data_IF_534300802991
#
_entry.id   IF_534300802991
#
_cell.length_a   1.000
_cell.length_b   1.000
_cell.length_c   1.000
_cell.angle_alpha   90.00
_cell.angle_beta   90.00
_cell.angle_gamma   90.00
#
_symmetry.space_group_name_H-M   'P 1'
#
loop_
_entity.id
_entity.type
_entity.pdbx_description
1 polymer ?
#
# COMPACT_ATOMS: atom_id res chain seq x y z
N UNK A 1 26.19 1.22 -9.64
CA UNK A 1 25.61 0.04 -7.93
C UNK A 1 26.13 1.10 -6.88
N UNK A 2 25.41 2.35 -6.79
CA UNK A 2 25.71 2.97 -5.27
C UNK A 2 25.27 2.05 -4.42
N UNK A 3 26.42 1.13 -3.04
CA UNK A 3 25.28 0.50 -2.30
C UNK A 3 24.56 0.93 -1.06
N UNK A 4 23.22 1.34 -0.90
CA UNK A 4 22.94 2.51 -0.39
C UNK A 4 23.31 1.51 1.22
N UNK A 5 24.51 1.91 1.76
CA UNK A 5 25.17 1.20 3.14
C UNK A 5 23.81 0.16 4.34
N UNK A 6 24.06 -0.34 4.86
CA UNK A 6 22.66 -0.75 5.98
C UNK A 6 23.30 0.34 7.08
N UNK A 7 22.27 1.27 7.20
CA UNK A 7 22.20 2.43 8.46
C UNK A 7 22.60 0.91 9.60
N UNK A 8 23.69 0.70 9.93
CA UNK A 8 24.10 -0.07 11.10
C UNK A 8 23.60 0.76 12.23
N UNK A 9 22.19 0.34 13.33
CA UNK A 9 22.18 0.48 14.19
C UNK A 9 23.04 -0.12 15.02
N UNK A 10 24.32 0.35 15.72
CA UNK A 10 24.62 -0.10 16.42
C UNK A 10 23.73 -0.19 18.09
N UNK A 11 23.67 -1.72 17.92
CA UNK A 11 23.25 -2.25 18.82
C UNK A 11 24.39 -2.38 20.11
N UNK A 12 24.62 -1.28 20.86
CA UNK A 12 25.16 -1.17 21.95
C UNK A 12 24.34 -2.21 22.99
N UNK A 13 25.08 -3.58 23.68
CA UNK A 13 24.66 -4.26 24.40
C UNK A 13 23.39 -3.80 25.42
N UNK A 14 23.60 -3.27 26.09
CA UNK A 14 23.07 -2.82 27.33
C UNK A 14 22.05 -1.39 27.04
N UNK A 15 21.47 -1.12 26.35
CA UNK A 15 19.98 -0.69 25.91
C UNK A 15 18.88 -1.44 25.55
N UNK A 16 18.13 -2.56 26.95
CA UNK A 16 16.82 -2.77 26.57
C UNK A 16 16.26 -2.20 25.42
N UNK A 17 15.22 -2.68 24.39
CA UNK A 17 14.84 -2.27 23.64
C UNK A 17 13.46 -1.54 24.22
N UNK A 18 12.73 -0.23 23.21
CA UNK A 18 11.78 0.16 23.44
C UNK A 18 10.12 0.04 23.76
N UNK A 19 10.50 -1.13 22.91
CA UNK A 19 8.65 -2.38 23.43
C UNK A 19 9.11 -2.63 24.54
N UNK A 20 10.35 -3.66 24.57
CA UNK A 20 10.48 -4.26 26.23
C UNK A 20 10.43 -3.34 27.41
N UNK A 21 10.96 -2.47 27.18
CA UNK A 21 10.29 -0.97 28.33
C UNK A 21 9.24 -0.89 28.74
N UNK A 22 8.36 -0.78 28.02
CA UNK A 22 6.98 -0.12 27.41
C UNK A 22 5.74 -1.02 28.07
N UNK A 23 6.27 -2.18 27.14
CA UNK A 23 5.06 -3.27 27.00
C UNK A 23 5.38 -4.39 28.11
N UNK A 24 6.33 -4.67 27.99
CA UNK A 24 6.99 -6.03 28.75
C UNK A 24 7.89 -5.78 30.07
N UNK A 25 7.59 -4.74 30.90
CA UNK A 25 8.29 -4.09 32.01
C UNK A 25 9.26 -5.47 33.21
N UNK A 26 7.94 -6.73 33.68
CA UNK A 26 8.72 -7.32 34.15
C UNK A 26 9.05 -8.66 33.48
N UNK A 27 9.58 -8.79 31.93
CA UNK A 27 10.30 -9.65 31.53
C UNK A 27 11.33 -9.70 31.51
N UNK A 28 12.08 -10.82 31.93
CA UNK A 28 13.55 -11.10 32.00
C UNK A 28 14.51 -10.91 30.81
N UNK A 29 15.48 -9.87 30.93
CA UNK A 29 15.98 -9.30 29.14
C UNK A 29 16.59 -10.78 28.41
N UNK A 30 16.43 -12.00 29.06
CA UNK A 30 16.67 -13.33 28.31
C UNK A 30 15.58 -14.09 27.86
N UNK A 31 14.41 -13.54 28.36
CA UNK A 31 13.21 -14.44 27.84
C UNK A 31 13.26 -13.47 26.23
N UNK A 32 12.53 -14.66 25.40
CA UNK A 32 11.51 -13.71 24.09
C UNK A 32 10.51 -13.37 24.30
N UNK A 33 10.17 -12.43 23.89
CA UNK A 33 8.71 -12.04 23.66
C UNK A 33 7.67 -12.67 23.18
N UNK A 34 6.42 -12.78 23.55
CA UNK A 34 4.91 -13.29 23.16
C UNK A 34 5.25 -12.81 21.58
N UNK A 35 5.18 -14.18 20.70
CA UNK A 35 5.20 -14.53 19.49
C UNK A 35 3.71 -14.03 18.58
N UNK A 36 3.56 -12.75 17.69
CA UNK A 36 2.80 -12.23 17.06
C UNK A 36 2.78 -13.03 15.50
N UNK A 37 3.76 -13.15 14.92
CA UNK A 37 3.98 -13.80 13.69
C UNK A 37 4.65 -15.43 14.06
N UNK A 38 4.21 -16.86 13.66
CA UNK A 38 4.45 -17.49 14.24
C UNK A 38 5.87 -18.08 13.09
N UNK A 39 6.45 -18.90 13.52
CA UNK A 39 7.59 -19.25 12.83
C UNK A 39 9.24 -19.32 13.57
N UNK A 40 9.78 -20.18 12.82
CA UNK A 40 11.57 -20.39 13.13
C UNK A 40 12.62 -19.06 12.54
N UNK A 41 13.17 -18.85 13.01
CA UNK A 41 14.09 -18.18 12.74
C UNK A 41 14.91 -16.06 12.56
N UNK A 42 16.09 -16.48 12.71
CA UNK A 42 16.18 -14.78 13.24
C UNK A 42 15.72 -13.64 12.40
N UNK A 43 15.00 -13.41 10.86
CA UNK A 43 14.24 -12.80 10.30
C UNK A 43 13.09 -12.95 10.90
N UNK A 44 11.83 -13.78 11.78
CA UNK A 44 10.91 -13.94 12.06
C UNK A 44 10.81 -13.41 13.84
N UNK A 45 12.00 -13.30 14.12
CA UNK A 45 12.34 -13.02 15.55
C UNK A 45 12.27 -11.38 15.29
N UNK A 46 13.70 -10.85 14.56
CA UNK A 46 13.60 -9.26 14.08
C UNK A 46 11.93 -8.85 13.27
N UNK A 47 10.95 -9.61 13.00
CA UNK A 47 9.55 -9.08 12.61
C UNK A 47 9.07 -8.77 13.80
N UNK A 48 8.92 -9.65 14.49
CA UNK A 48 7.82 -9.67 15.68
C UNK A 48 8.88 -8.80 16.62
N UNK A 49 9.82 -8.54 16.71
CA UNK A 49 10.88 -7.26 17.63
C UNK A 49 10.08 -6.14 16.91
N UNK A 50 10.30 -5.45 15.89
CA UNK A 50 9.58 -4.54 14.82
C UNK A 50 8.43 -3.91 15.07
N UNK A 51 7.28 -4.78 15.18
CA UNK A 51 5.75 -4.88 15.10
C UNK A 51 5.78 -4.14 16.37
N UNK A 52 6.05 -5.05 17.35
CA UNK A 52 6.43 -4.49 19.32
C UNK A 52 7.09 -2.84 19.06
N UNK A 53 8.19 -2.95 18.63
CA UNK A 53 8.53 -1.22 18.26
C UNK A 53 7.61 -0.67 18.23
N UNK A 54 6.84 -0.80 16.68
CA UNK A 54 5.92 0.11 16.47
C UNK A 54 4.85 0.34 16.76
N UNK A 55 4.14 -0.43 17.84
CA UNK A 55 3.25 -0.39 18.60
C UNK A 55 3.75 0.19 20.13
N UNK A 56 4.91 -0.28 20.46
CA UNK A 56 5.55 1.06 21.54
C UNK A 56 5.68 2.33 21.04
N UNK A 57 5.69 2.56 19.88
CA UNK A 57 6.10 3.82 19.59
C UNK A 57 4.39 4.66 19.29
N UNK A 58 3.65 3.88 18.55
CA UNK A 58 2.02 4.62 18.81
C UNK A 58 1.59 4.81 20.29
N UNK A 59 2.22 3.67 21.49
CA UNK A 59 1.97 4.06 22.88
C UNK A 59 1.96 5.29 23.29
N UNK A 60 3.72 5.29 23.09
CA UNK A 60 4.58 6.78 23.10
C UNK A 60 3.64 7.97 22.90
N UNK A 61 3.45 7.93 21.47
CA UNK A 61 3.06 8.88 20.44
C UNK A 61 1.60 9.71 21.67
N UNK A 62 1.03 8.49 21.51
CA UNK A 62 -0.22 8.72 21.52
C UNK A 62 -1.14 8.60 23.19
N UNK A 63 -0.61 7.52 23.60
CA UNK A 63 -0.98 7.53 25.11
C UNK A 63 -0.11 8.37 26.35
N UNK A 64 0.81 7.70 25.91
CA UNK A 64 2.02 8.63 27.49
C UNK A 64 2.17 10.15 27.08
N UNK A 65 1.76 10.83 26.11
CA UNK A 65 1.56 11.95 25.92
C UNK A 65 0.69 13.17 26.84
N UNK A 66 -0.38 11.77 27.14
CA UNK A 66 -1.47 12.39 28.52
C UNK A 66 -1.77 11.54 29.72
N UNK A 67 -1.61 10.11 29.68
CA UNK A 67 -1.88 9.25 30.74
C UNK A 67 -1.43 9.41 31.61
N UNK A 68 0.43 9.92 31.88
CA UNK A 68 0.48 10.71 33.33
C UNK A 68 0.05 11.69 33.82
N UNK A 69 -0.80 12.70 33.07
CA UNK A 69 -1.59 13.70 33.68
C UNK A 69 -3.10 13.09 34.49
N UNK A 70 -3.55 12.14 34.17
CA UNK A 70 -4.76 11.33 34.57
C UNK A 70 -3.97 10.53 35.73
N UNK A 71 -2.83 9.50 35.43
CA UNK A 71 -2.49 8.21 36.59
C UNK A 71 -0.94 7.72 36.57
N UNK A 72 -0.32 8.05 37.20
CA UNK A 72 1.07 8.00 37.49
C UNK A 72 1.30 6.00 37.36
N UNK A 73 0.48 5.60 37.21
CA UNK A 73 0.58 3.95 37.44
C UNK A 73 1.31 3.60 36.09
N UNK A 74 2.00 2.69 36.14
CA UNK A 74 3.27 2.27 34.57
C UNK A 74 2.49 0.60 34.08
N UNK A 75 1.50 0.01 34.79
CA UNK A 75 1.25 -1.13 34.52
C UNK A 75 -0.07 -1.13 33.82
N UNK A 76 -0.65 0.60 33.20
CA UNK A 76 -1.62 0.64 32.01
C UNK A 76 -1.43 -0.22 31.11
N UNK A 77 0.21 0.03 30.58
CA UNK A 77 0.22 -0.16 29.34
C UNK A 77 0.93 -1.77 29.56
N UNK A 78 1.23 -2.13 29.89
CA UNK A 78 1.47 -3.90 29.93
C UNK A 78 0.31 -4.40 30.12
N UNK A 79 -0.67 -3.99 30.64
CA UNK A 79 -2.14 -4.21 31.19
C UNK A 79 -2.95 -4.15 29.35
N UNK A 80 -3.09 -3.30 28.95
CA UNK A 80 -3.49 -2.55 27.13
C UNK A 80 -2.86 -3.51 26.77
N UNK A 81 -1.76 -4.16 26.27
CA UNK A 81 -0.88 -4.82 25.38
C UNK A 81 -1.38 -6.12 25.79
N UNK A 82 -1.55 -6.81 26.90
CA UNK A 82 -2.13 -7.91 26.77
C UNK A 82 -3.36 -8.37 26.90
N UNK A 83 -3.94 -7.44 27.42
CA UNK A 83 -5.88 -7.63 27.30
C UNK A 83 -6.33 -7.32 25.88
N UNK A 84 -5.83 -6.71 25.48
CA UNK A 84 -6.44 -6.03 24.14
C UNK A 84 -5.91 -6.49 22.65
N UNK A 85 -4.56 -5.44 22.60
CA UNK A 85 -3.27 -5.70 21.41
C UNK A 85 -3.16 -7.27 21.13
N UNK A 86 -2.30 -7.51 21.81
CA UNK A 86 -1.97 -8.67 21.71
C UNK A 86 -3.22 -9.91 21.13
N UNK A 87 -4.10 -9.73 21.83
CA UNK A 87 -5.59 -10.96 21.13
C UNK A 87 -5.94 -9.92 19.87
N UNK A 88 -5.99 -8.75 19.96
CA UNK A 88 -6.56 -8.22 18.14
C UNK A 88 -5.02 -8.66 17.01
N UNK A 89 -3.92 -8.21 17.33
CA UNK A 89 -2.91 -8.57 16.55
C UNK A 89 -2.78 -9.94 16.05
N UNK A 90 -2.65 -10.86 16.95
CA UNK A 90 -1.78 -12.34 16.97
C UNK A 90 -2.94 -12.86 16.00
N UNK A 91 -4.66 -12.75 15.99
CA UNK A 91 -5.04 -13.96 14.97
C UNK A 91 -4.97 -13.17 13.64
N UNK A 92 -4.58 -11.99 13.27
CA UNK A 92 -4.51 -11.31 11.97
C UNK A 92 -3.09 -11.78 11.70
N UNK A 93 -2.19 -11.28 12.59
CA UNK A 93 -0.17 -11.98 11.92
C UNK A 93 -0.51 -13.16 11.52
N UNK A 94 -1.50 -14.15 12.39
CA UNK A 94 -1.11 -15.60 12.19
C UNK A 94 -1.90 -16.00 11.12
N UNK A 95 -3.09 -15.59 10.43
CA UNK A 95 -3.81 -15.55 9.58
C UNK A 95 -2.50 -15.54 8.13
N UNK A 96 -1.99 -14.39 8.12
CA UNK A 96 -1.61 -13.56 7.71
C UNK A 96 -0.06 -14.42 7.28
N UNK A 97 0.19 -15.03 7.54
CA UNK A 97 1.44 -15.79 7.74
C UNK A 97 1.13 -17.53 7.21
N UNK A 98 -0.14 -17.90 7.49
CA UNK A 98 -1.18 -19.14 7.30
C UNK A 98 -1.54 -19.37 5.74
N UNK A 99 -2.34 -17.92 5.43
CA UNK A 99 -2.76 -18.06 4.07
C UNK A 99 -3.02 -16.62 3.64
N UNK A 100 -1.88 -16.09 3.02
CA UNK A 100 -1.28 -15.06 2.33
C UNK A 100 -2.35 -14.58 1.62
N UNK A 101 -3.38 -15.47 0.56
CA UNK A 101 -4.03 -15.62 -0.27
C UNK A 101 -4.80 -14.74 -0.68
N UNK A 102 -5.59 -14.02 0.72
CA UNK A 102 -6.47 -13.28 0.58
C UNK A 102 -5.43 -11.74 0.59
N UNK A 103 -4.59 -11.41 0.40
CA UNK A 103 -3.49 -10.14 0.28
C UNK A 103 -3.08 -10.46 -1.36
N UNK A 104 -2.93 -11.22 -1.50
CA UNK A 104 -2.70 -11.35 -2.98
C UNK A 104 -3.81 -11.28 -3.70
N UNK A 105 -5.15 -11.66 -3.24
CA UNK A 105 -6.70 -11.57 -3.83
C UNK A 105 -6.90 -9.64 -4.34
N UNK A 106 -6.70 -9.05 -2.68
CA UNK A 106 -6.56 -7.62 -2.30
C UNK A 106 -5.36 -7.04 -3.55
N UNK A 107 -4.48 -7.77 -3.41
CA UNK A 107 -3.03 -6.71 -4.30
C UNK A 107 -3.76 -7.06 -6.23
N UNK A 108 -3.80 -8.15 -6.77
CA UNK A 108 -4.38 -8.50 -8.14
C UNK A 108 -5.37 -7.89 -8.28
N UNK A 109 -6.61 -8.28 -7.61
CA UNK A 109 -7.81 -8.16 -8.05
C UNK A 109 -8.34 -6.36 -7.41
N UNK A 110 -8.52 -6.41 -6.29
CA UNK A 110 -9.32 -5.84 -5.46
C UNK A 110 -8.77 -4.18 -5.67
N UNK A 111 -7.79 -4.28 -5.40
CA UNK A 111 -6.73 -2.65 -5.49
C UNK A 111 -7.05 -2.07 -6.97
N UNK A 112 -6.43 -2.78 -8.16
CA UNK A 112 -6.37 -2.68 -9.62
C UNK A 112 -8.04 -2.59 -10.00
N UNK A 113 -9.23 -2.86 -9.48
CA UNK A 113 -10.22 -3.00 -9.71
C UNK A 113 -10.84 -1.43 -8.89
N UNK A 114 -10.44 -1.06 -7.58
CA UNK A 114 -10.85 0.11 -6.84
C UNK A 114 -10.35 1.36 -7.57
N UNK A 115 -8.47 1.18 -8.11
CA UNK A 115 -8.37 2.15 -8.98
C UNK A 115 -8.98 2.31 -9.95
N UNK A 116 -9.33 1.36 -10.55
CA UNK A 116 -10.39 2.04 -12.21
C UNK A 116 -11.63 2.60 -11.74
N UNK A 117 -12.02 1.61 -10.62
CA UNK A 117 -13.45 2.80 -9.95
C UNK A 117 -13.09 4.12 -9.97
N UNK A 118 -12.01 4.23 -9.19
CA UNK A 118 -11.79 6.04 -8.67
C UNK A 118 -11.72 7.22 -10.37
N UNK A 119 -10.63 6.05 -10.54
CA UNK A 119 -10.51 6.76 -11.97
C UNK A 119 -11.28 7.23 -12.84
N UNK A 120 -12.44 5.87 -13.00
CA UNK A 120 -13.20 6.60 -14.13
C UNK A 120 -14.38 7.35 -13.25
N UNK A 121 -14.59 7.15 -11.91
CA UNK A 121 -15.39 7.77 -11.32
C UNK A 121 -15.09 9.58 -11.46
N UNK A 122 -13.68 9.86 -11.29
CA UNK A 122 -12.94 10.73 -11.51
C UNK A 122 -13.10 11.72 -12.91
N UNK A 123 -13.13 11.22 -13.97
CA UNK A 123 -12.93 11.09 -15.20
C UNK A 123 -14.65 11.90 -15.38
N UNK A 124 -15.86 11.14 -15.27
CA UNK A 124 -17.02 11.27 -15.05
C UNK A 124 -17.74 12.35 -14.64
N UNK A 125 -17.05 12.91 -13.51
CA UNK A 125 -17.23 14.19 -12.17
C UNK A 125 -16.18 15.79 -13.08
N UNK A 126 -15.44 15.01 -13.90
CA UNK A 126 -14.48 16.41 -14.45
C UNK A 126 -15.31 16.83 -15.26
N UNK A 127 -16.16 15.82 -16.48
CA UNK A 127 -16.97 15.68 -17.21
C UNK A 127 -18.05 16.40 -16.80
N UNK A 128 -18.70 16.14 -16.00
CA UNK A 128 -19.85 16.93 -15.41
C UNK A 128 -19.26 18.25 -15.30
N UNK A 129 -18.55 18.88 -14.68
CA UNK A 129 -18.14 19.64 -14.44
C UNK A 129 -17.73 20.79 -15.92
N UNK A 130 -16.89 20.49 -16.24
CA UNK A 130 -17.12 20.81 -17.69
C UNK A 130 -18.27 21.14 -19.18
N UNK A 131 -19.23 19.94 -18.56
CA UNK A 131 -20.78 20.46 -19.23
C UNK A 131 -21.88 21.49 -18.51
N UNK A 132 -21.29 21.16 -16.93
CA UNK A 132 -22.18 22.17 -16.34
C UNK A 132 -22.25 23.47 -16.07
N UNK A 133 -21.47 24.15 -16.95
CA UNK A 133 -20.67 25.51 -16.84
C UNK A 133 -22.27 26.69 -16.88
N UNK A 134 -23.06 26.44 -16.67
CA UNK A 134 -24.37 27.26 -17.15
C UNK A 134 -25.04 28.04 -15.80
N UNK A 135 -25.63 27.36 -15.15
CA UNK A 135 -26.69 27.86 -14.09
C UNK A 135 -25.97 27.68 -12.75
N UNK A 136 -25.73 27.89 -11.60
CA UNK A 136 -25.07 27.52 -9.90
C UNK A 136 -24.30 26.70 -9.93
N UNK A 137 -23.45 26.54 -10.88
CA UNK A 137 -22.03 25.97 -10.17
C UNK A 137 -20.69 26.22 -10.26
N UNK A 138 -20.76 27.80 -9.82
CA UNK A 138 -19.62 28.29 -9.76
C UNK A 138 -19.39 27.82 -8.30
N UNK A 139 -19.82 27.64 -7.24
CA UNK A 139 -19.34 26.63 -6.01
C UNK A 139 -19.35 25.15 -5.40
N UNK A 140 -19.81 24.15 -6.78
CA UNK A 140 -19.47 23.00 -6.51
C UNK A 140 -17.89 22.64 -6.93
N UNK A 141 -17.13 21.79 -5.78
CA UNK A 141 -15.83 21.80 -5.88
C UNK A 141 -15.92 20.21 -6.63
N UNK A 142 -14.28 19.65 -7.30
CA UNK A 142 -14.50 18.53 -7.95
C UNK A 142 -14.99 16.86 -6.68
N UNK A 143 -14.55 17.53 -5.38
CA UNK A 143 -15.03 16.76 -4.50
C UNK A 143 -16.43 16.23 -4.60
N UNK A 144 -17.20 17.54 -4.65
CA UNK A 144 -18.77 17.46 -4.29
C UNK A 144 -19.33 16.45 -5.77
N UNK A 145 -18.67 17.21 -7.00
CA UNK A 145 -19.29 16.19 -8.40
C UNK A 145 -18.55 14.66 -8.08
N UNK A 146 -17.53 14.57 -7.22
CA UNK A 146 -16.60 12.98 -7.01
C UNK A 146 -18.35 12.20 -5.97
N UNK A 147 -18.31 13.02 -4.51
CA UNK A 147 -18.84 12.34 -3.88
C UNK A 147 -20.48 12.14 -4.55
N UNK A 148 -21.04 13.02 -5.27
CA UNK A 148 -22.45 12.86 -5.65
C UNK A 148 -22.21 11.64 -6.69
N UNK A 149 -21.69 11.05 -7.18
CA UNK A 149 -21.18 9.62 -8.03
C UNK A 149 -21.27 8.70 -7.14
N UNK A 150 -20.18 8.65 -6.34
CA UNK A 150 -19.77 7.75 -5.74
C UNK A 150 -19.71 8.02 -3.91
N UNK A 151 -21.29 8.24 -3.12
CA UNK A 151 -21.48 8.45 -1.89
C UNK A 151 -21.27 7.27 -1.32
N UNK A 152 -19.97 7.64 -0.31
CA UNK A 152 -19.49 6.65 0.61
C UNK A 152 -19.99 6.86 2.23
N UNK A 153 -20.65 5.89 3.06
CA UNK A 153 -20.70 5.92 4.37
C UNK A 153 -19.35 6.22 5.05
N UNK A 154 -18.69 5.85 4.58
CA UNK A 154 -17.65 5.91 5.17
C UNK A 154 -16.73 7.25 4.76
N UNK A 155 -16.98 8.08 4.08
CA UNK A 155 -16.72 10.04 3.88
C UNK A 155 -17.32 10.44 4.25
N UNK A 156 -17.08 11.94 4.94
CA UNK A 156 -18.07 12.94 5.26
C UNK A 156 -17.40 14.08 5.23
N UNK A 157 -18.79 15.50 5.16
CA UNK A 157 -17.58 16.68 5.00
C UNK A 157 -17.13 16.53 6.14
N UNK A 158 -16.07 17.41 6.22
CA UNK A 158 -15.56 17.97 7.18
C UNK A 158 -16.25 19.14 8.17
N UNK A 159 -16.45 19.08 9.65
CA UNK A 159 -16.81 19.75 10.33
C UNK A 159 -16.23 20.93 10.32
N UNK A 160 -14.87 21.12 10.37
CA UNK A 160 -13.56 22.20 10.43
C UNK A 160 -13.43 22.93 9.51
N UNK A 161 -13.49 22.63 8.24
CA UNK A 161 -13.30 22.67 6.81
C UNK A 161 -14.44 22.93 6.21
N UNK A 162 -15.55 23.19 5.05
CA UNK A 162 -16.53 23.61 4.94
C UNK A 162 -16.72 22.98 3.88
N UNK A 163 -15.65 22.85 2.69
CA UNK A 163 -15.08 22.46 1.52
C UNK A 163 -14.20 21.20 1.58
N UNK A 164 -14.10 20.34 2.28
CA UNK A 164 -13.02 19.33 2.48
C UNK A 164 -13.93 18.06 3.10
N UNK A 165 -13.29 16.77 2.38
CA UNK A 165 -13.97 15.40 2.86
C UNK A 165 -13.29 15.15 3.52
N UNK A 166 -13.52 14.22 4.31
CA UNK A 166 -12.76 13.21 5.31
C UNK A 166 -13.12 11.62 5.39
N UNK A 167 -12.39 11.12 5.55
CA UNK A 167 -12.97 9.57 6.20
C UNK A 167 -13.45 9.92 7.58
N UNK A 168 -15.19 9.19 7.61
CA UNK A 168 -15.90 8.89 8.59
C UNK A 168 -15.15 8.96 9.67
N UNK A 169 -14.53 9.61 11.13
CA UNK A 169 -14.41 8.54 12.55
C UNK A 169 -15.17 8.36 13.29
N UNK A 170 -16.34 8.51 13.10
CA UNK A 170 -17.65 7.39 13.44
C UNK A 170 -17.40 5.91 13.04
N UNK A 171 -16.75 5.81 11.40
CA UNK A 171 -16.77 4.78 10.64
C UNK A 171 -15.68 3.93 11.14
N UNK A 172 -14.78 4.58 11.50
CA UNK A 172 -13.72 4.22 12.10
C UNK A 172 -13.69 3.44 13.27
N UNK A 173 -14.41 4.47 14.04
CA UNK A 173 -14.10 3.60 15.88
C UNK A 173 -14.97 2.03 15.68
N UNK A 174 -16.45 2.38 14.53
CA UNK A 174 -17.43 1.31 14.57
C UNK A 174 -16.75 0.23 13.90
N UNK A 175 -15.64 0.29 13.66
CA UNK A 175 -14.81 -0.42 12.61
C UNK A 175 -13.90 -1.12 13.26
N UNK A 176 -13.11 -0.38 14.33
CA UNK A 176 -12.34 -0.66 15.25
C UNK A 176 -13.29 -1.58 16.53
N UNK A 177 -14.45 -1.41 16.81
CA UNK A 177 -15.50 -1.81 17.47
C UNK A 177 -15.42 -2.97 17.30
N UNK A 178 -15.88 -3.50 16.27
CA UNK A 178 -16.33 -4.47 15.66
C UNK A 178 -14.89 -5.10 15.44
N UNK A 179 -14.02 -5.17 15.28
CA UNK A 179 -12.72 -5.90 15.36
C UNK A 179 -12.61 -6.17 16.69
N UNK A 180 -12.53 -5.50 17.61
CA UNK A 180 -12.81 -5.85 19.50
C UNK A 180 -13.70 -6.72 19.15
N UNK A 181 -14.77 -6.40 19.07
CA UNK A 181 -16.05 -7.83 19.87
C UNK A 181 -15.23 -8.78 19.00
N UNK A 182 -14.55 -9.05 17.89
CA UNK A 182 -14.54 -10.68 17.50
C UNK A 182 -13.21 -10.88 18.20
N UNK A 183 -12.05 -10.09 18.77
CA UNK A 183 -10.95 -11.21 18.92
C UNK A 183 -10.61 -10.71 20.39
N UNK A 184 -11.39 -10.04 20.94
CA UNK A 184 -11.10 -10.20 22.76
C UNK A 184 -12.56 -10.38 23.04
N UNK A 185 -12.21 -11.58 23.51
CA UNK A 185 -13.56 -12.37 24.61
C UNK A 185 -13.52 -12.50 25.81
N UNK A 186 -14.97 -12.43 26.65
CA UNK A 186 -15.12 -12.90 28.28
C UNK A 186 -15.30 -11.42 28.73
N UNK A 187 -15.01 -11.56 30.12
CA UNK A 187 -14.36 -10.23 31.05
C UNK A 187 -13.59 -8.87 30.87
N UNK A 188 -12.24 -9.58 29.71
CA UNK A 188 -11.44 -8.77 29.09
C UNK A 188 -12.22 -7.14 28.27
N UNK A 189 -12.96 -7.68 27.41
CA UNK A 189 -14.01 -7.47 26.77
C UNK A 189 -15.11 -6.51 27.30
N UNK A 190 -15.50 -6.79 28.35
CA UNK A 190 -16.45 -5.86 29.89
C UNK A 190 -15.64 -4.75 30.05
N UNK A 191 -14.39 -4.55 30.02
CA UNK A 191 -13.19 -3.51 30.63
C UNK A 191 -13.37 -2.02 29.76
N UNK A 192 -14.69 -1.29 29.97
CA UNK A 192 -15.67 -0.72 29.21
C UNK A 192 -14.09 1.15 29.29
N UNK A 193 -13.59 1.32 30.03
CA UNK A 193 -12.29 2.58 29.55
C UNK A 193 -11.42 2.08 28.74
N UNK A 194 -10.62 0.88 29.21
CA UNK A 194 -9.49 0.74 28.18
C UNK A 194 -10.23 0.26 26.39
N UNK A 195 -10.95 -0.42 26.43
CA UNK A 195 -11.39 -0.79 25.11
C UNK A 195 -11.70 0.77 24.57
N UNK A 196 -12.82 1.49 24.84
CA UNK A 196 -13.20 2.66 24.34
C UNK A 196 -11.79 3.78 24.49
N UNK A 197 -10.89 3.55 25.17
CA UNK A 197 -9.70 4.24 25.15
C UNK A 197 -9.08 4.10 23.70
N UNK A 198 -8.69 1.92 23.33
CA UNK A 198 -7.80 2.23 22.39
C UNK A 198 -8.88 1.82 21.05
N UNK A 199 -10.13 1.62 20.84
CA UNK A 199 -10.98 2.13 19.96
C UNK A 199 -10.56 3.45 19.23
N UNK A 200 -10.51 4.32 20.53
CA UNK A 200 -10.63 6.07 19.84
C UNK A 200 -9.29 6.28 19.30
N UNK A 201 -8.33 5.80 20.02
CA UNK A 201 -6.75 5.61 19.66
C UNK A 201 -6.51 4.85 18.25
N UNK A 202 -6.81 3.37 18.08
CA UNK A 202 -6.52 3.09 16.72
C UNK A 202 -7.68 3.59 15.68
N UNK A 203 -8.92 3.93 15.46
CA UNK A 203 -9.78 4.47 14.83
C UNK A 203 -9.30 6.36 14.43
N UNK A 204 -9.36 7.21 15.63
CA UNK A 204 -9.62 8.17 14.73
C UNK A 204 -7.71 8.55 14.82
N UNK A 205 -6.64 8.32 15.97
CA UNK A 205 -5.88 9.11 15.86
C UNK A 205 -4.76 8.06 14.81
N UNK A 206 -4.35 6.78 14.51
CA UNK A 206 -4.15 5.93 13.83
C UNK A 206 -4.75 5.91 12.51
N UNK A 207 -5.85 5.43 12.36
CA UNK A 207 -6.49 5.23 10.78
C UNK A 207 -6.85 6.59 10.42
N UNK A 208 -7.35 7.02 11.54
CA UNK A 208 -8.24 8.40 10.48
C UNK A 208 -6.48 9.43 10.60
N UNK A 209 -5.09 9.38 11.09
CA UNK A 209 -3.92 10.56 10.98
C UNK A 209 -3.80 9.97 9.50
N UNK A 210 -3.15 8.01 8.84
CA UNK A 210 -3.09 7.54 8.57
C UNK A 210 -4.05 7.88 7.08
N UNK A 211 -5.13 7.80 7.27
CA UNK A 211 -6.47 7.71 5.78
C UNK A 211 -6.08 9.93 5.48
N UNK A 212 -5.88 10.94 6.67
CA UNK A 212 -5.83 12.14 6.30
C UNK A 212 -4.18 11.91 5.63
N UNK A 213 -3.49 11.65 5.40
CA UNK A 213 -1.84 11.71 5.03
C UNK A 213 -2.03 11.56 3.76
N UNK A 214 -2.01 9.93 3.25
CA UNK A 214 -2.23 9.15 2.13
C UNK A 214 -3.23 9.61 1.00
N UNK A 215 -4.04 10.43 1.86
CA UNK A 215 -5.26 11.32 1.00
C UNK A 215 -4.49 12.75 0.27
N UNK A 216 -3.51 13.29 0.75
CA UNK A 216 -3.09 14.11 0.25
C UNK A 216 -2.27 13.99 -0.97
N UNK A 217 -2.11 14.57 -1.78
CA UNK A 217 -1.38 14.49 -3.66
C UNK A 217 -0.03 13.93 -3.00
N UNK A 218 0.63 15.23 -2.50
CA UNK A 218 2.12 15.18 -1.69
C UNK A 218 2.43 14.52 -1.35
N UNK A 219 1.85 13.48 -0.96
CA UNK A 219 2.11 12.18 -0.13
C UNK A 219 2.85 11.34 -1.12
N UNK A 220 1.68 10.87 -2.06
CA UNK A 220 2.02 10.25 -3.37
C UNK A 220 3.17 10.90 -4.33
N UNK A 221 3.55 11.85 -4.38
CA UNK A 221 4.43 12.49 -5.17
C UNK A 221 5.93 12.15 -4.38
N UNK A 222 6.48 12.53 -3.26
CA UNK A 222 7.16 12.13 -2.39
C UNK A 222 7.18 10.46 -2.23
N UNK A 223 6.30 9.77 -2.03
CA UNK A 223 6.52 8.25 -2.58
C UNK A 223 6.92 7.74 -3.80
N UNK A 224 6.29 8.33 -5.14
CA UNK A 224 6.85 7.94 -6.53
C UNK A 224 8.33 8.42 -6.40
N UNK A 225 8.73 9.42 -5.58
CA UNK A 225 10.45 9.99 -6.04
C UNK A 225 11.32 8.99 -5.46
N UNK A 226 10.83 8.45 -3.76
CA UNK A 226 11.75 7.41 -2.86
C UNK A 226 11.54 6.41 -4.11
N UNK A 227 10.66 5.60 -4.87
CA UNK A 227 10.14 4.49 -5.64
C UNK A 227 11.27 4.50 -6.95
N UNK A 228 11.30 5.65 -7.38
CA UNK A 228 12.06 5.94 -8.70
C UNK A 228 13.64 6.46 -8.32
N UNK A 229 14.09 7.03 -6.64
CA UNK A 229 15.36 6.88 -6.51
C UNK A 229 16.06 8.28 -7.34
N UNK A 230 17.51 8.87 -6.40
CA UNK A 230 17.85 9.99 -6.87
C UNK A 230 18.60 10.34 -8.53
N UNK A 231 18.71 10.96 -9.18
CA UNK A 231 18.93 11.03 -10.45
C UNK A 231 20.09 10.67 -10.34
N UNK A 232 20.36 9.78 -11.69
CA UNK A 232 21.70 9.10 -11.91
C UNK A 232 22.51 11.10 -12.03
N UNK A 233 23.40 10.83 -11.89
CA UNK A 233 24.46 12.13 -11.95
C UNK A 233 25.10 12.19 -13.40
N UNK A 234 24.78 13.19 -14.11
CA UNK A 234 24.86 13.46 -15.75
C UNK A 234 26.88 13.18 -15.73
N UNK A 235 27.85 12.77 -14.79
CA UNK A 235 28.89 12.77 -15.50
C UNK A 235 29.50 11.10 -15.91
N UNK A 236 28.85 10.24 -15.75
CA UNK A 236 28.85 8.96 -16.18
C UNK A 236 28.57 8.46 -17.76
N UNK A 237 28.39 9.07 -18.31
CA UNK A 237 27.83 9.24 -20.16
C UNK A 237 28.61 9.82 -20.85
N UNK A 238 30.34 9.67 -20.38
CA UNK A 238 31.09 10.50 -21.55
C UNK A 238 31.82 9.12 -21.48
N UNK A 239 31.88 8.39 -22.40
CA UNK A 239 33.28 7.64 -22.91
C UNK A 239 33.24 6.87 -24.40
N UNK A 240 33.49 7.54 -25.55
CA UNK A 240 34.27 7.14 -26.57
C UNK A 240 33.72 5.61 -27.58
N UNK A 241 32.91 6.90 -28.43
CA UNK A 241 33.02 6.72 -30.25
C UNK A 241 34.24 6.78 -30.67
N UNK A 242 34.73 5.36 -30.62
CA UNK A 242 36.34 5.21 -31.64
C UNK A 242 36.09 4.71 -33.08
N UNK A 243 35.85 5.55 -34.34
CA UNK A 243 35.84 5.09 -35.35
C UNK A 243 36.53 3.69 -35.75
N UNK A 244 35.47 2.39 -36.17
CA UNK A 244 36.12 1.38 -36.82
C UNK A 244 35.51 0.68 -38.08
N UNK A 245 36.31 0.32 -38.50
CA UNK A 245 36.44 0.09 -39.92
C UNK A 245 35.36 -1.07 -39.78
N UNK A 246 35.25 -0.88 -41.65
CA UNK A 246 33.75 -1.90 -41.98
C UNK A 246 34.11 -3.28 -41.89
N UNK A 247 34.57 -3.57 -41.93
CA UNK A 247 35.10 -5.22 -41.52
C UNK A 247 35.34 -5.62 -39.26
N UNK A 248 35.25 -4.57 -38.76
CA UNK A 248 34.67 -4.62 -37.41
C UNK A 248 33.34 -4.69 -36.76
N UNK A 249 32.18 -4.22 -37.89
CA UNK A 249 31.38 -4.02 -37.87
C UNK A 249 30.29 -5.46 -38.02
N UNK A 250 30.78 -6.07 -38.78
CA UNK A 250 29.91 -7.38 -38.83
C UNK A 250 30.32 -8.65 -37.25
N UNK A 251 31.52 -8.52 -37.31
CA UNK A 251 31.55 -9.34 -35.50
C UNK A 251 30.64 -8.41 -34.35
N UNK A 252 30.28 -7.16 -35.02
CA UNK A 252 29.38 -6.60 -33.59
C UNK A 252 28.46 -7.19 -33.65
N UNK A 253 27.85 -7.21 -35.04
CA UNK A 253 26.88 -7.43 -35.08
C UNK A 253 26.53 -9.29 -34.62
N UNK A 254 27.00 -9.77 -35.36
CA UNK A 254 27.04 -11.44 -35.05
C UNK A 254 26.92 -11.35 -33.39
N UNK A 255 27.82 -10.98 -32.86
CA UNK A 255 27.86 -10.66 -31.39
C UNK A 255 26.94 -9.72 -30.56
N UNK A 256 26.16 -9.25 -30.94
CA UNK A 256 24.48 -8.37 -30.70
C UNK A 256 23.41 -9.96 -30.42
N UNK A 257 23.58 -10.48 -31.96
CA UNK A 257 22.80 -11.38 -32.42
C UNK A 257 22.69 -12.08 -31.39
N UNK A 258 24.07 -12.77 -31.31
CA UNK A 258 24.48 -14.19 -30.58
C UNK A 258 23.71 -13.21 -28.85
N UNK A 259 23.80 -12.32 -28.60
CA UNK A 259 23.24 -11.72 -27.17
C UNK A 259 22.11 -12.14 -27.06
N UNK A 260 21.25 -11.43 -28.20
CA UNK A 260 20.25 -11.32 -27.87
C UNK A 260 19.42 -12.89 -27.90
N UNK A 261 19.93 -13.88 -28.91
CA UNK A 261 19.50 -15.22 -28.91
C UNK A 261 19.84 -16.02 -27.64
N UNK A 262 20.93 -15.59 -26.49
CA UNK A 262 21.10 -16.03 -25.55
C UNK A 262 19.99 -15.52 -24.61
N UNK A 263 20.18 -14.04 -24.19
CA UNK A 263 18.93 -13.29 -23.71
C UNK A 263 17.56 -13.96 -23.74
N UNK A 264 17.32 -14.30 -25.21
CA UNK A 264 15.74 -14.60 -25.43
C UNK A 264 15.73 -16.01 -25.00
N UNK A 265 16.78 -16.79 -25.31
CA UNK A 265 16.92 -18.31 -24.16
C UNK A 265 16.65 -18.64 -23.01
N UNK A 266 17.25 -17.62 -22.43
CA UNK A 266 17.82 -17.43 -21.17
C UNK A 266 15.95 -16.57 -20.44
N UNK A 267 14.78 -16.02 -21.09
CA UNK A 267 13.81 -15.80 -21.15
C UNK A 267 13.59 -17.10 -20.85
N UNK A 268 13.13 -17.77 -22.20
CA UNK A 268 12.04 -18.99 -22.80
C UNK A 268 12.78 -20.32 -21.42
N UNK A 269 13.63 -20.34 -20.66
CA UNK A 269 14.06 -21.42 -19.68
C UNK A 269 13.25 -20.61 -18.59
N UNK A 270 13.43 -19.15 -17.98
CA UNK A 270 13.12 -18.85 -16.79
C UNK A 270 11.60 -19.04 -16.94
N UNK A 271 10.93 -18.34 -17.80
CA UNK A 271 9.37 -18.56 -18.11
C UNK A 271 9.09 -19.90 -18.19
N UNK A 272 9.76 -21.31 -19.07
CA UNK A 272 9.38 -22.18 -18.66
C UNK A 272 9.71 -23.30 -16.60
N UNK A 273 10.87 -22.60 -16.57
CA UNK A 273 11.42 -23.11 -14.76
C UNK A 273 10.06 -22.41 -14.06
N UNK A 274 9.86 -21.46 -14.47
CA UNK A 274 8.46 -20.57 -13.49
C UNK A 274 7.45 -21.05 -13.52
N UNK A 275 6.68 -21.64 -15.24
CA UNK A 275 5.77 -22.52 -15.30
C UNK A 275 5.55 -24.07 -14.86
N UNK A 276 7.06 -24.43 -15.18
CA UNK A 276 7.03 -26.02 -14.07
C UNK A 276 6.95 -25.81 -12.72
N UNK A 277 7.67 -24.78 -11.50
CA UNK A 277 7.20 -24.36 -10.29
C UNK A 277 6.05 -23.75 -9.41
N UNK A 278 5.22 -23.06 -10.65
CA UNK A 278 3.94 -22.64 -10.11
C UNK A 278 2.79 -23.91 -9.65
N UNK A 279 2.45 -23.57 -9.30
CA UNK A 279 1.27 -24.46 -8.45
C UNK A 279 0.33 -24.81 -10.07
N UNK A 280 -0.65 -25.82 -9.79
CA UNK A 280 -1.89 -25.68 -10.69
C UNK A 280 -3.14 -24.72 -11.05
N UNK A 281 -3.34 -24.44 -11.62
CA UNK A 281 -4.17 -23.45 -11.67
C UNK A 281 -5.09 -23.53 -10.94
N UNK A 282 -4.77 -22.16 -9.86
CA UNK A 282 -6.14 -22.11 -8.45
C UNK A 282 -7.29 -21.24 -9.25
N UNK A 283 -8.49 -21.76 -9.03
CA UNK A 283 -9.70 -21.29 -9.81
C UNK A 283 -9.86 -19.50 -9.07
N UNK A 284 -9.20 -19.46 -7.60
CA UNK A 284 -9.50 -18.07 -6.83
C UNK A 284 -8.74 -17.00 -7.68
N UNK A 285 -7.53 -17.44 -8.72
CA UNK A 285 -6.93 -15.89 -9.09
C UNK A 285 -7.22 -15.98 -10.34
N UNK A 286 -8.64 -16.06 -11.00
CA UNK A 286 -9.00 -16.25 -12.48
C UNK A 286 -9.27 -14.87 -12.62
N UNK A 287 -8.39 -14.55 -13.84
CA UNK A 287 -8.54 -13.38 -14.67
C UNK A 287 -7.69 -12.22 -13.60
N UNK A 288 -6.65 -12.69 -12.82
CA UNK A 288 -6.37 -11.62 -11.72
C UNK A 288 -5.43 -10.38 -12.71
N UNK A 289 -5.06 -10.51 -13.86
CA UNK A 289 -4.42 -9.31 -14.48
C UNK A 289 -5.40 -8.30 -15.15
N UNK A 290 -6.54 -8.88 -15.34
CA UNK A 290 -7.19 -8.33 -16.42
C UNK A 290 -8.31 -6.79 -15.68
N UNK A 291 -8.28 -6.23 -14.10
CA UNK A 291 -8.84 -5.08 -13.37
C UNK A 291 -7.05 -4.42 -13.40
N UNK A 292 -5.94 -4.91 -13.89
CA UNK A 292 -4.74 -4.31 -14.04
C UNK A 292 -4.91 -3.31 -15.62
N UNK A 293 -4.74 -4.50 -16.73
CA UNK A 293 -4.87 -3.65 -17.72
C UNK A 293 -6.05 -3.00 -17.79
N UNK A 294 -7.37 -3.05 -16.75
CA UNK A 294 -8.40 -2.00 -17.05
C UNK A 294 -8.22 -0.97 -16.46
N UNK A 295 -7.95 -0.81 -15.45
CA UNK A 295 -7.34 0.33 -14.49
C UNK A 295 -5.81 1.11 -15.57
N UNK A 296 -5.20 0.39 -15.97
CA UNK A 296 -4.21 1.29 -17.03
C UNK A 296 -4.79 1.63 -18.09
N UNK A 297 -5.82 1.29 -18.94
CA UNK A 297 -6.59 1.65 -19.81
C UNK A 297 -7.64 3.28 -19.00
N UNK A 298 -7.91 3.14 -18.40
CA UNK A 298 -9.18 3.91 -17.54
C UNK A 298 -7.78 5.46 -17.79
N UNK A 299 -6.74 4.73 -17.03
CA UNK A 299 -5.48 6.32 -16.77
C UNK A 299 -5.42 7.10 -18.22
N UNK A 300 -5.25 6.31 -19.40
CA UNK A 300 -4.57 6.83 -20.59
C UNK A 300 -6.40 6.98 -21.18
N UNK A 301 -6.56 8.11 -21.05
CA UNK A 301 -8.28 8.43 -21.68
C UNK A 301 -6.97 9.58 -22.89
N UNK A 302 -6.57 8.88 -23.52
CA UNK A 302 -5.59 9.36 -24.96
C UNK A 302 -6.55 10.09 -26.39
N UNK A 303 -6.93 10.95 -26.83
CA UNK A 303 -7.16 10.72 -27.84
C UNK A 303 -7.21 10.04 -29.09
N UNK A 304 -5.87 9.46 -28.75
CA UNK A 304 -5.47 8.45 -30.12
C UNK A 304 -5.83 7.43 -30.11
N UNK A 305 -6.92 6.90 -31.38
CA UNK A 305 -7.42 5.99 -31.67
C UNK A 305 -6.48 4.25 -31.49
N UNK A 306 -5.08 4.99 -31.75
CA UNK A 306 -4.25 4.22 -32.17
C UNK A 306 -4.07 3.38 -30.10
N UNK A 307 -3.41 3.96 -29.61
CA UNK A 307 -3.53 3.55 -27.89
C UNK A 307 -4.45 3.07 -27.56
N UNK A 308 -5.96 3.10 -27.79
CA UNK A 308 -7.02 2.46 -27.17
C UNK A 308 -6.64 0.87 -28.08
N UNK A 309 -6.58 0.88 -29.40
CA UNK A 309 -6.23 -0.09 -29.87
C UNK A 309 -5.52 -1.14 -29.43
N UNK A 310 -4.52 -0.69 -29.03
CA UNK A 310 -2.79 -1.26 -28.20
C UNK A 310 -3.69 -2.06 -27.12
N UNK A 311 -4.51 -1.16 -26.52
CA UNK A 311 -4.87 -2.03 -24.78
C UNK A 311 -5.59 -2.48 -25.20
N UNK A 312 -6.93 -2.26 -26.17
CA UNK A 312 -7.83 -3.48 -26.30
C UNK A 312 -7.20 -4.66 -26.90
N UNK A 313 -6.22 -4.46 -27.63
CA UNK A 313 -5.27 -5.84 -28.00
C UNK A 313 -4.50 -6.47 -26.70
N UNK A 314 -3.92 -5.56 -26.32
CA UNK A 314 -3.40 -6.28 -25.18
C UNK A 314 -4.38 -7.11 -23.85
N UNK A 315 -5.59 -6.21 -23.89
CA UNK A 315 -6.75 -7.32 -23.00
C UNK A 315 -7.28 -8.07 -23.53
N UNK A 316 -7.45 -8.38 -25.03
CA UNK A 316 -7.71 -9.48 -25.64
C UNK A 316 -6.46 -10.77 -25.50
N UNK A 317 -5.04 -10.74 -25.80
CA UNK A 317 -3.64 -10.91 -25.62
C UNK A 317 -3.95 -11.84 -24.05
N UNK A 318 -4.01 -10.54 -23.29
CA UNK A 318 -3.84 -10.52 -21.35
C UNK A 318 -5.47 -11.65 -21.30
N UNK A 319 -6.38 -11.68 -21.78
CA UNK A 319 -7.54 -12.64 -21.60
C UNK A 319 -7.11 -14.03 -22.39
N UNK A 320 -6.15 -14.02 -23.39
CA UNK A 320 -6.33 -15.60 -24.40
C UNK A 320 -5.10 -15.88 -22.87
N UNK A 321 -3.90 -15.43 -22.63
CA UNK A 321 -2.99 -16.15 -21.79
C UNK A 321 -3.08 -16.00 -20.25
N UNK A 322 -4.49 -16.05 -19.59
CA UNK A 322 -5.20 -15.51 -18.79
C UNK A 322 -4.60 -16.88 -17.92
N UNK A 323 -5.27 -18.21 -18.54
CA UNK A 323 -4.52 -19.81 -17.82
C UNK A 323 -3.05 -19.63 -17.50
N UNK A 324 -1.88 -19.36 -18.07
CA UNK A 324 -0.94 -18.70 -17.69
C UNK A 324 -0.29 -17.58 -17.12
N UNK A 325 -1.04 -16.89 -17.13
CA UNK A 325 -1.02 -15.68 -16.21
C UNK A 325 -1.68 -15.92 -14.50
N UNK A 326 -3.13 -16.41 -14.53
CA UNK A 326 -3.28 -16.84 -13.25
C UNK A 326 -2.69 -17.49 -12.49
N UNK A 327 -1.55 -18.13 -13.00
CA UNK A 327 -1.26 -19.20 -12.29
C UNK A 327 0.49 -18.32 -11.75
N UNK A 328 1.15 -17.91 -12.96
CA UNK A 328 2.50 -17.24 -12.62
C UNK A 328 2.56 -16.52 -11.71
N UNK A 329 1.84 -15.18 -11.95
CA UNK A 329 1.70 -13.96 -11.44
C UNK A 329 1.61 -14.18 -9.73
N UNK A 330 0.25 -14.71 -9.27
CA UNK A 330 -0.03 -15.28 -7.74
C UNK A 330 1.34 -15.81 -7.45
N UNK A 331 2.28 -16.45 -7.93
CA UNK A 331 2.99 -17.42 -7.68
C UNK A 331 4.70 -16.66 -7.21
N UNK A 332 4.40 -15.98 -8.10
CA UNK A 332 5.85 -14.59 -8.03
C UNK A 332 5.06 -13.75 -6.79
N UNK A 333 4.02 -13.08 -6.60
CA UNK A 333 3.98 -12.58 -5.65
C UNK A 333 4.32 -13.14 -3.98
N UNK A 334 3.68 -14.20 -3.98
CA UNK A 334 3.74 -15.50 -3.07
C UNK A 334 5.36 -15.46 -2.56
N UNK A 335 6.13 -15.79 -3.68
CA UNK A 335 7.19 -16.39 -3.77
C UNK A 335 8.31 -14.95 -3.55
N UNK A 336 8.03 -13.66 -3.83
CA UNK A 336 9.29 -12.78 -4.34
C UNK A 336 8.47 -11.67 -3.03
N UNK A 337 7.52 -11.86 -3.20
CA UNK A 337 6.62 -10.30 -2.56
C UNK A 337 6.23 -10.69 -1.10
N UNK A 338 6.16 -11.73 -0.84
CA UNK A 338 5.03 -12.50 0.56
C UNK A 338 6.32 -12.72 1.28
N UNK A 339 7.38 -12.20 1.23
CA UNK A 339 8.82 -12.23 2.36
C UNK A 339 8.86 -12.31 3.55
N UNK A 340 9.08 -12.87 4.46
CA UNK A 340 9.65 -11.99 5.89
C UNK A 340 10.18 -10.49 5.56
N UNK A 341 11.46 -10.42 4.70
CA UNK A 341 11.93 -9.07 4.64
C UNK A 341 11.30 -8.33 4.19
N UNK A 342 10.01 -8.67 3.14
CA UNK A 342 9.49 -7.30 2.46
C UNK A 342 8.48 -7.53 3.51
N UNK A 343 7.89 -7.85 4.41
CA UNK A 343 7.33 -7.60 5.53
C UNK A 343 7.94 -6.45 6.28
N UNK A 344 9.24 -6.77 7.03
CA UNK A 344 10.20 -5.93 7.58
C UNK A 344 10.20 -4.73 6.90
N UNK A 345 10.52 -4.57 5.53
CA UNK A 345 10.75 -3.31 4.92
C UNK A 345 9.25 -2.28 4.49
N UNK A 346 7.99 -3.53 5.16
CA UNK A 346 7.37 -2.58 4.99
C UNK A 346 6.57 -1.73 6.57
N UNK A 347 7.35 -2.98 7.66
CA UNK A 347 7.02 -2.31 9.18
C UNK A 347 7.86 -0.84 9.23
N UNK A 348 9.08 -0.90 8.23
CA UNK A 348 9.82 0.50 8.80
C UNK A 348 9.60 1.30 8.05
N UNK A 349 8.71 1.32 6.92
CA UNK A 349 7.97 2.12 5.82
C UNK A 349 7.20 2.52 6.69
N UNK A 350 5.94 1.64 7.57
CA UNK A 350 5.02 2.25 8.27
C UNK A 350 5.51 3.23 9.72
N UNK A 351 6.32 2.74 9.81
CA UNK A 351 6.92 3.37 11.13
C UNK A 351 7.54 4.65 10.56
N UNK A 352 8.11 5.47 9.59
CA UNK A 352 8.61 6.43 8.59
C UNK A 352 7.64 7.25 8.58
N UNK A 353 6.01 6.71 8.13
CA UNK A 353 5.05 7.29 7.62
C UNK A 353 4.65 7.73 9.24
N UNK A 354 4.03 7.05 9.92
CA UNK A 354 3.65 7.46 11.29
C UNK A 354 4.39 8.31 12.08
N UNK A 355 5.90 8.01 12.46
CA UNK A 355 7.11 8.59 12.93
C UNK A 355 8.43 9.40 12.56
N UNK A 356 7.97 9.93 11.52
CA UNK A 356 9.27 10.14 10.27
C UNK A 356 10.71 10.79 11.14
N UNK A 357 10.47 11.44 12.22
CA UNK A 357 11.86 11.39 13.40
C UNK A 357 12.12 10.57 14.06
N UNK A 358 12.42 9.52 13.71
CA UNK A 358 13.29 8.67 14.66
C UNK A 358 12.53 8.18 16.04
N UNK A 359 11.07 8.57 15.51
CA UNK A 359 10.71 7.76 17.30
C UNK A 359 10.35 8.22 18.04
N UNK A 360 10.26 9.30 18.32
CA UNK A 360 9.93 10.79 18.93
C UNK A 360 8.68 11.58 18.69
N UNK A 361 7.89 11.87 19.66
CA UNK A 361 6.60 12.69 19.35
C UNK A 361 7.41 13.95 19.03
N UNK A 362 8.29 14.14 18.15
CA UNK A 362 8.66 15.62 17.28
C UNK A 362 6.95 16.56 16.97
N UNK A 363 6.72 17.28 16.75
CA UNK A 363 5.70 17.63 16.27
C UNK A 363 5.78 17.38 14.43
N UNK A 364 4.56 16.62 14.36
CA UNK A 364 4.75 16.43 12.65
C UNK A 364 5.19 17.11 12.08
N UNK A 365 5.88 16.78 11.15
CA UNK A 365 6.89 18.03 10.31
C UNK A 365 5.45 18.56 9.24
N UNK A 366 5.95 20.01 9.27
CA UNK A 366 4.81 20.80 8.50
C UNK A 366 4.80 20.36 7.15
N UNK A 367 3.21 19.94 6.61
CA UNK A 367 2.53 19.74 5.62
C UNK A 367 3.55 20.45 4.75
N UNK A 368 4.31 20.44 3.17
CA UNK A 368 4.41 21.12 2.48
C UNK A 368 4.03 22.27 1.84
N UNK A 369 4.69 23.45 1.98
CA UNK A 369 3.70 24.20 1.24
C UNK A 369 3.39 23.98 0.02
N UNK A 370 2.29 24.73 -0.91
CA UNK A 370 1.58 24.67 -1.51
C UNK A 370 2.68 24.79 -3.20
N UNK A 371 3.41 25.73 -2.86
CA UNK A 371 4.77 25.60 -3.53
C UNK A 371 5.35 24.37 -3.50
N UNK A 372 6.10 24.09 -2.74
CA UNK A 372 6.50 22.80 -2.05
C UNK A 372 6.03 21.64 -2.99
N UNK A 373 4.61 21.34 -2.73
CA UNK A 373 4.01 20.41 -3.58
C UNK A 373 3.97 20.29 -4.95
N UNK A 374 3.96 21.46 -5.35
CA UNK A 374 3.96 21.68 -6.85
C UNK A 374 5.32 21.36 -7.24
N UNK A 375 6.39 21.54 -6.42
CA UNK A 375 7.67 21.90 -7.21
C UNK A 375 7.98 19.67 -7.09
N UNK A 376 7.32 19.10 -5.69
CA UNK A 376 7.47 17.98 -5.88
C UNK A 376 6.67 17.04 -7.14
N UNK A 377 6.19 17.96 -7.56
CA UNK A 377 5.05 17.02 -9.07
C UNK A 377 5.85 17.07 -9.54
N UNK A 378 6.65 18.25 -10.00
CA UNK A 378 6.67 18.88 -11.37
C UNK A 378 8.35 18.04 -11.80
N UNK A 379 9.40 18.00 -10.17
CA UNK A 379 10.52 17.13 -10.17
C UNK A 379 9.86 15.43 -10.44
N UNK A 380 8.85 15.15 -9.84
CA UNK A 380 8.34 13.87 -10.21
C UNK A 380 7.99 13.46 -11.66
N UNK A 381 7.54 14.28 -12.46
CA UNK A 381 7.80 14.58 -13.91
C UNK A 381 8.19 14.02 -14.54
N UNK A 382 9.23 15.29 -14.12
CA UNK A 382 10.91 14.83 -15.12
C UNK A 382 11.23 13.25 -14.84
N UNK A 383 11.66 13.29 -13.40
CA UNK A 383 11.93 11.80 -13.25
C UNK A 383 11.22 10.96 -14.13
N UNK A 384 9.97 10.70 -14.31
CA UNK A 384 8.96 9.74 -15.12
C UNK A 384 9.84 9.66 -16.38
N UNK A 385 10.10 11.07 -17.06
CA UNK A 385 10.69 10.90 -18.37
C UNK A 385 11.84 10.95 -18.89
N UNK A 386 12.50 11.01 -17.79
CA UNK A 386 14.18 10.46 -18.05
C UNK A 386 14.49 8.70 -18.09
N UNK A 387 13.17 8.32 -17.19
CA UNK A 387 12.96 6.49 -17.33
C UNK A 387 12.48 6.36 -18.52
N UNK A 388 11.22 7.16 -19.07
CA UNK A 388 10.50 6.65 -20.40
C UNK A 388 11.55 6.50 -21.26
N UNK A 389 11.70 5.35 -22.14
CA UNK A 389 12.39 5.22 -23.76
C UNK A 389 12.25 6.19 -24.15
N UNK A 390 13.05 7.21 -25.29
CA UNK A 390 13.03 8.01 -25.91
C UNK A 390 11.54 7.79 -27.27
N UNK A 391 11.61 6.20 -27.71
CA UNK A 391 10.92 6.14 -28.99
C UNK A 391 9.29 6.00 -28.16
N UNK A 392 9.03 5.97 -26.68
CA UNK A 392 7.87 5.55 -25.75
C UNK A 392 7.53 7.57 -25.30
N UNK A 393 8.44 8.21 -25.53
CA UNK A 393 7.66 9.78 -24.87
C UNK A 393 6.84 10.09 -26.15
N UNK A 394 7.16 9.63 -27.74
CA UNK A 394 6.41 9.89 -28.87
C UNK A 394 4.93 9.37 -28.71
N UNK A 395 4.78 8.03 -27.97
CA UNK A 395 3.91 7.31 -28.21
C UNK A 395 2.38 7.46 -26.74
N UNK A 396 3.45 7.48 -25.85
CA UNK A 396 3.03 7.80 -24.48
C UNK A 396 2.20 8.92 -24.07
N UNK A 397 1.27 9.32 -23.06
CA UNK A 397 0.92 10.46 -22.54
C UNK A 397 1.73 11.02 -21.90
N UNK A 398 1.85 12.76 -21.79
CA UNK A 398 2.69 13.56 -20.75
C UNK A 398 2.42 12.69 -19.68
N UNK A 399 3.85 13.00 -18.56
CA UNK A 399 3.73 12.11 -17.74
C UNK A 399 3.21 12.49 -16.15
N UNK A 400 2.52 13.51 -16.66
CA UNK A 400 1.76 14.57 -15.57
C UNK A 400 0.16 13.52 -15.80
N UNK A 401 -0.13 12.80 -16.66
CA UNK A 401 -1.48 12.14 -17.01
C UNK A 401 -1.54 10.82 -15.97
N UNK A 402 -0.80 10.23 -15.55
CA UNK A 402 -0.63 9.35 -13.99
C UNK A 402 -0.49 9.85 -13.29
N UNK A 403 -0.06 11.02 -13.04
CA UNK A 403 -0.31 11.48 -11.44
C UNK A 403 -1.55 12.07 -11.48
N UNK A 404 -2.05 12.34 -12.64
CA UNK A 404 -3.75 13.30 -12.47
C UNK A 404 -4.77 12.31 -11.45
N UNK A 405 -5.15 11.05 -11.67
CA UNK A 405 -6.09 10.29 -11.03
C UNK A 405 -5.74 10.56 -9.07
N UNK A 406 -4.21 11.21 -8.68
CA UNK A 406 -4.12 11.55 -7.31
C UNK A 406 -3.89 12.69 -6.84
N UNK A 407 -4.26 13.28 -7.89
CA UNK A 407 -4.07 14.82 -7.72
C UNK A 407 -4.63 15.56 -6.57
N UNK A 408 -6.18 15.27 -6.60
CA UNK A 408 -7.13 15.58 -5.73
C UNK A 408 -7.48 14.90 -4.22
N UNK A 409 -7.52 15.77 -3.33
CA UNK A 409 -7.21 15.47 -1.95
C UNK A 409 -8.73 14.59 -1.45
N UNK A 410 -9.86 15.45 -1.88
CA UNK A 410 -11.18 14.60 -1.66
C UNK A 410 -11.85 13.74 -2.39
N UNK A 411 -11.10 13.76 -3.69
CA UNK A 411 -11.48 12.35 -4.17
C UNK A 411 -10.36 11.25 -3.40
N UNK A 412 -9.46 11.68 -3.66
CA UNK A 412 -8.31 10.49 -2.79
C UNK A 412 -8.87 10.00 -1.53
N UNK A 413 -9.71 10.57 -0.46
CA UNK A 413 -10.06 10.36 0.51
C UNK A 413 -11.58 9.02 0.27
N UNK A 414 -12.13 9.54 -0.87
CA UNK A 414 -13.04 8.07 -1.39
C UNK A 414 -11.65 6.63 -1.62
N UNK A 415 -11.11 7.05 -2.19
CA UNK A 415 -10.38 5.99 -2.55
C UNK A 415 -9.52 4.93 -1.43
N UNK A 416 -9.00 5.95 -0.67
CA UNK A 416 -8.46 5.45 0.95
C UNK A 416 -9.48 5.04 1.74
N UNK A 417 -10.73 5.07 1.85
CA UNK A 417 -12.23 4.67 2.07
C UNK A 417 -12.21 3.02 1.40
N UNK A 418 -12.46 3.04 0.21
CA UNK A 418 -12.65 2.11 -0.40
C UNK A 418 -11.18 0.79 0.14
N UNK A 419 -10.12 1.55 -0.18
CA UNK A 419 -8.77 0.32 0.41
C UNK A 419 -8.85 0.36 1.25
N UNK A 420 -9.63 1.00 2.53
CA UNK A 420 -9.28 0.71 4.19
C UNK A 420 -10.66 -1.11 4.28
N UNK A 421 -12.11 -0.06 3.42
CA UNK A 421 -13.27 -1.38 3.58
C UNK A 421 -12.09 -3.14 2.57
N UNK A 422 -11.47 -2.92 1.47
CA UNK A 422 -11.43 -4.09 0.67
C UNK A 422 -10.00 -4.61 2.08
N UNK A 423 -9.26 -3.76 2.77
CA UNK A 423 -8.01 -4.58 3.51
C UNK A 423 -8.35 -4.75 4.29
N UNK A 424 -9.66 -4.46 4.94
CA UNK A 424 -10.51 -5.23 6.00
C UNK A 424 -10.65 -6.40 5.79
N UNK A 425 -11.72 -6.51 4.28
CA UNK A 425 -12.54 -7.86 3.91
C UNK A 425 -11.28 -8.79 3.77
N UNK A 426 -10.02 -8.59 3.29
CA UNK A 426 -8.89 -9.32 3.31
C UNK A 426 -8.36 -10.26 4.47
N UNK A 427 -8.10 -8.66 5.26
CA UNK A 427 -7.43 -9.50 6.87
C UNK A 427 -8.40 -9.78 7.56
N UNK A 428 -9.90 -9.62 7.60
CA UNK A 428 -10.91 -10.15 8.80
C UNK A 428 -12.29 -10.35 7.79
N UNK A 429 -12.20 -11.42 6.65
CA UNK A 429 -13.53 -11.64 6.03
C UNK A 429 -14.64 -12.21 7.48
N UNK A 430 -14.22 -11.99 8.50
CA UNK A 430 -15.57 -12.34 9.81
C UNK A 430 -16.54 -11.15 9.50
N UNK A 431 -15.78 -9.98 9.25
CA UNK A 431 -16.86 -8.52 9.18
C UNK A 431 -17.19 -8.38 8.17
N UNK A 432 -16.73 -8.96 7.17
CA UNK A 432 -17.92 -8.89 5.85
C UNK A 432 -19.24 -9.51 5.93
N UNK A 433 -20.37 -8.70 5.55
CA UNK A 433 -21.51 -9.57 5.48
C UNK A 433 -21.53 -10.35 4.37
N UNK A 434 -21.29 -11.99 4.40
CA UNK A 434 -21.50 -12.52 3.21
C UNK A 434 -20.65 -14.10 3.66
N UNK A 435 -19.71 -13.55 4.46
CA UNK A 435 -18.31 -15.23 4.59
C UNK A 435 -19.06 -16.78 5.81
N UNK A 436 -20.27 -15.98 5.86
CA UNK A 436 -21.32 -17.63 6.48
C UNK A 436 -22.26 -17.58 5.87
N UNK A 437 -22.38 -17.64 4.14
CA UNK A 437 -23.17 -18.75 3.42
C UNK A 437 -22.70 -20.22 3.22
N UNK A 438 -22.40 -20.77 4.21
CA UNK A 438 -22.30 -22.67 3.49
C UNK A 438 -23.24 -22.72 3.12
N UNK A 439 -23.28 -22.76 1.53
CA UNK A 439 -24.00 -23.33 1.27
C UNK A 439 -24.35 -24.84 1.18
N UNK A 440 -25.36 -24.93 1.97
CA UNK A 440 -25.71 -26.28 2.20
C UNK A 440 -25.68 -27.38 1.03
N UNK A 441 -25.43 -28.57 1.15
CA UNK A 441 -25.38 -28.78 0.22
C UNK A 441 -26.73 -29.78 -0.49
N UNK A 442 -27.20 -29.20 -1.20
CA UNK A 442 -28.67 -29.37 -1.58
C UNK A 442 -29.11 -31.50 -1.17
N UNK A 443 -29.11 -31.66 -0.23
CA UNK A 443 -30.07 -33.13 0.03
C UNK A 443 -30.49 -33.36 -0.85
N UNK A 444 -29.94 -34.12 -2.04
CA UNK A 444 -31.31 -34.82 -2.96
C UNK A 444 -31.95 -35.79 -2.39
N UNK A 445 -33.41 -35.09 -2.80
CA UNK A 445 -34.60 -35.75 -2.65
C UNK A 445 -35.02 -36.40 -3.87
#
# INVERSE_FOLDING_TARGET
>A
MVAIAPVRVSHNPTSTSLHRKLLFPNLPATQPVPVLVPGEGKDIEILNDRIYNLVALAFRAYILSWLPRITKDQSVLPQINETILFPLLRPICFRLSEDPSSIIELLLIDLPSLLDLHITTLHGAKEALALGGGVNWDQSTLGDAYHARLPLMSVIKSETSEDRYETSPLWLTAFVEALLKLNVEGEEYDCLPERIMIRELIGRLVLGGIARRISQPWFWWGLGLKLIGPSPDPSIALSTQKSASILKQGSKWICRIWKYLLLSWGFVTWVFVLLAESPRRQTRYRYCALPTVRMVRSIIVNPFWIFRSILATLELFVSFASPVIDRVIPHLIESRLMTVKSAIRLVDLLERILFPLNGYPAPTPEDPTPEEAASMRRYLEQRISEIVPSFAIKVLPPPGTFLEPLSDADCNVHLIAMVYSAAIGALVPELVVGSNVKVRPKNSA
#
